data_IF_570822859650
#
_entry.id   IF_570822859650
#
_cell.length_a   1.000
_cell.length_b   1.000
_cell.length_c   1.000
_cell.angle_alpha   90.00
_cell.angle_beta   90.00
_cell.angle_gamma   90.00
#
_symmetry.space_group_name_H-M   'P 1'
#
loop_
_entity.id
_entity.type
_entity.pdbx_description
1 polymer ?
#
# COMPACT_ATOMS: atom_id res chain seq x y z
N UNK A 1 9.18 13.81 11.92
CA UNK A 1 10.00 12.65 11.26
C UNK A 1 10.07 11.49 12.60
N UNK A 2 11.30 12.01 13.28
CA UNK A 2 11.57 11.31 14.40
C UNK A 2 10.59 10.40 14.87
N UNK A 3 9.79 10.87 15.11
CA UNK A 3 8.61 10.64 15.88
C UNK A 3 7.70 9.60 15.21
N UNK A 4 7.45 9.82 13.85
CA UNK A 4 6.88 8.89 13.09
C UNK A 4 7.43 7.85 12.70
N UNK A 5 8.68 7.89 12.73
CA UNK A 5 9.62 6.61 12.36
C UNK A 5 9.79 5.63 13.85
N UNK A 6 9.74 6.56 15.38
CA UNK A 6 9.62 5.55 16.52
C UNK A 6 8.16 5.25 16.67
N UNK A 7 7.15 5.78 15.99
CA UNK A 7 5.61 4.72 15.77
C UNK A 7 5.80 3.86 15.03
N UNK A 8 6.27 3.98 13.82
CA UNK A 8 6.24 2.66 13.09
C UNK A 8 7.35 1.61 13.64
N UNK A 9 8.43 1.52 14.23
CA UNK A 9 8.96 0.75 15.37
C UNK A 9 8.10 0.14 16.15
N UNK A 10 6.91 1.06 16.66
CA UNK A 10 6.53 0.73 17.96
C UNK A 10 5.67 -0.01 16.89
N UNK A 11 4.86 0.18 15.88
CA UNK A 11 3.99 -0.70 15.54
C UNK A 11 4.31 -1.74 15.38
N UNK A 12 5.02 -2.16 14.51
CA UNK A 12 5.81 -3.26 13.39
C UNK A 12 6.07 -4.04 15.07
N UNK A 13 6.51 -3.72 16.41
CA UNK A 13 6.48 -4.55 17.59
C UNK A 13 5.94 -4.85 17.92
N UNK A 14 4.76 -4.27 18.09
CA UNK A 14 3.46 -4.59 19.15
C UNK A 14 2.18 -5.39 18.82
N UNK A 15 1.77 -4.64 17.54
CA UNK A 15 0.83 -5.15 16.56
C UNK A 15 1.02 -6.91 16.09
N UNK A 16 -0.29 -7.31 16.71
CA UNK A 16 -0.36 -8.86 16.50
C UNK A 16 0.03 -9.57 15.38
N UNK A 17 -0.21 -8.97 13.96
CA UNK A 17 -0.12 -9.57 12.80
C UNK A 17 1.28 -8.69 12.18
N UNK A 18 1.87 -7.60 12.76
CA UNK A 18 3.77 -7.47 12.43
C UNK A 18 4.43 -7.92 13.18
N UNK A 19 4.03 -8.46 14.66
CA UNK A 19 4.80 -9.89 15.42
C UNK A 19 4.91 -10.81 14.37
N UNK A 20 3.58 -11.19 14.55
CA UNK A 20 3.43 -12.75 13.55
C UNK A 20 4.19 -12.90 12.69
N UNK A 21 4.73 -11.78 11.98
CA UNK A 21 5.26 -11.88 10.62
C UNK A 21 6.69 -11.46 10.80
N UNK A 22 7.23 -11.39 11.73
CA UNK A 22 8.32 -11.02 12.98
C UNK A 22 9.05 -9.52 12.08
N UNK A 23 8.27 -8.80 11.69
CA UNK A 23 8.71 -7.57 10.56
C UNK A 23 9.58 -6.25 11.70
N UNK A 24 10.99 -6.08 10.62
CA UNK A 24 12.16 -5.29 10.74
C UNK A 24 12.02 -4.43 9.78
N UNK A 25 12.21 -3.19 10.01
CA UNK A 25 12.84 -2.08 9.10
C UNK A 25 14.81 -2.02 9.16
N UNK A 26 15.18 -2.85 8.43
CA UNK A 26 16.63 -2.74 8.23
C UNK A 26 17.32 -1.99 7.31
N UNK A 27 16.40 -0.97 6.79
CA UNK A 27 17.50 0.40 6.25
C UNK A 27 16.50 1.28 6.36
N UNK A 28 16.65 2.18 4.88
CA UNK A 28 15.83 3.51 4.74
C UNK A 28 14.50 2.94 4.15
N UNK A 29 13.00 3.65 4.42
CA UNK A 29 11.68 3.27 4.14
C UNK A 29 12.12 3.64 2.18
N UNK A 30 11.53 2.69 1.96
CA UNK A 30 11.51 3.07 -0.30
C UNK A 30 10.03 3.33 -0.48
N UNK A 31 10.49 3.88 -1.66
CA UNK A 31 8.93 3.94 -2.52
C UNK A 31 7.45 4.43 -2.41
N UNK A 32 7.24 5.49 -2.64
CA UNK A 32 5.66 5.66 -2.28
C UNK A 32 4.85 4.30 -2.87
N UNK A 33 3.78 4.52 -1.59
CA UNK A 33 3.64 3.24 -1.20
C UNK A 33 1.53 2.76 -1.24
N UNK A 34 0.88 2.06 -2.31
CA UNK A 34 -0.25 2.10 -2.35
C UNK A 34 -1.31 1.64 -1.27
N UNK A 35 -2.64 1.95 -1.25
CA UNK A 35 -3.49 1.92 -0.49
C UNK A 35 -3.91 0.14 -0.29
N UNK A 36 -4.51 -0.37 0.29
CA UNK A 36 -4.43 -1.61 0.77
C UNK A 36 -6.05 -2.03 0.27
N UNK A 37 -6.09 -2.71 -0.61
CA UNK A 37 -7.41 -3.47 -1.13
C UNK A 37 -8.39 -3.45 0.50
N UNK A 38 -9.57 -3.23 0.05
CA UNK A 38 -11.10 -3.90 1.01
C UNK A 38 -11.20 -5.56 0.59
N UNK A 39 -11.00 -5.66 0.39
CA UNK A 39 -11.09 -7.03 0.57
C UNK A 39 -11.70 -8.27 1.42
N UNK A 40 -12.24 -9.30 1.14
CA UNK A 40 -12.81 -10.06 1.81
C UNK A 40 -12.12 -11.80 2.30
N UNK A 41 -11.59 -11.90 1.34
CA UNK A 41 -10.66 -13.05 1.63
C UNK A 41 -9.42 -13.02 2.02
N UNK A 42 -9.04 -13.75 2.76
CA UNK A 42 -7.79 -13.90 3.51
C UNK A 42 -6.94 -13.91 2.71
N UNK A 43 -6.30 -14.70 1.60
CA UNK A 43 -5.21 -14.49 0.87
C UNK A 43 -4.92 -13.80 0.33
N UNK A 44 -5.94 -12.44 -0.12
CA UNK A 44 -5.82 -11.00 -0.70
C UNK A 44 -5.66 -10.04 0.32
N UNK A 45 -6.21 -10.56 1.19
CA UNK A 45 -5.57 -9.57 2.65
C UNK A 45 -4.39 -9.53 3.25
N UNK A 46 -3.81 -10.73 3.01
CA UNK A 46 -2.24 -11.01 3.36
C UNK A 46 -1.21 -10.81 1.99
N UNK A 47 -1.78 -11.04 1.14
CA UNK A 47 -0.98 -10.01 -0.22
C UNK A 47 -0.84 -8.28 -0.26
N UNK A 48 -2.20 -8.49 0.16
CA UNK A 48 -2.23 -6.45 -0.03
C UNK A 48 -0.94 -6.45 1.50
N UNK A 49 -0.68 -7.01 2.73
CA UNK A 49 0.63 -6.63 3.39
C UNK A 49 1.63 -6.65 2.85
N UNK A 50 2.01 -8.11 2.39
CA UNK A 50 3.45 -8.21 1.59
C UNK A 50 3.86 -7.35 0.35
N UNK A 51 2.64 -6.97 -0.40
CA UNK A 51 2.76 -5.99 -1.10
C UNK A 51 3.54 -4.78 -0.85
N UNK A 52 2.47 -4.31 0.41
CA UNK A 52 2.71 -2.63 0.89
C UNK A 52 4.35 -2.60 1.85
N UNK A 53 4.42 -4.08 2.17
CA UNK A 53 5.60 -4.15 3.00
C UNK A 53 6.89 -4.16 1.98
N UNK A 54 6.76 -4.95 0.75
CA UNK A 54 7.57 -4.56 -0.49
C UNK A 54 7.81 -3.32 -0.66
N UNK A 55 6.71 -2.59 -1.11
CA UNK A 55 6.78 -1.25 -1.64
C UNK A 55 7.77 -0.32 -0.75
N UNK A 56 7.22 -0.32 0.99
CA UNK A 56 7.90 0.56 2.13
C UNK A 56 9.60 -0.08 2.10
N UNK A 57 10.06 -1.23 1.77
CA UNK A 57 11.29 -1.77 1.71
C UNK A 57 11.28 -2.07 3.46
N UNK A 58 10.39 -2.58 3.74
CA UNK A 58 10.19 -3.06 5.00
C UNK A 58 10.25 -4.84 4.74
N UNK A 59 10.88 -6.00 5.20
CA UNK A 59 10.99 -7.61 5.54
C UNK A 59 10.48 -8.16 6.51
N UNK A 60 9.64 -9.23 6.40
CA UNK A 60 9.64 -9.80 6.95
C UNK A 60 10.64 -11.09 7.13
N UNK A 61 10.54 -11.27 9.17
CA UNK A 61 11.68 -12.54 9.45
C UNK A 61 10.88 -13.92 8.72
N UNK A 62 11.80 -14.52 9.42
CA UNK A 62 11.22 -16.03 9.07
C UNK A 62 9.86 -16.20 10.30
N UNK A 63 8.67 -16.33 9.76
CA UNK A 63 6.96 -16.86 10.16
C UNK A 63 6.22 -17.84 9.76
N UNK A 64 5.70 -18.49 10.42
CA UNK A 64 4.66 -19.61 9.96
C UNK A 64 3.64 -19.30 9.22
N UNK A 65 3.38 -19.33 7.74
CA UNK A 65 2.16 -18.24 7.37
C UNK A 65 1.17 -19.27 8.21
N UNK A 66 1.02 -20.40 8.37
CA UNK A 66 0.13 -21.07 9.22
C UNK A 66 -0.23 -19.87 10.33
N UNK A 67 0.58 -19.85 11.48
CA UNK A 67 0.36 -18.35 12.42
C UNK A 67 -0.45 -17.48 11.70
N UNK A 68 -0.14 -16.78 10.85
CA UNK A 68 -0.68 -14.93 9.68
C UNK A 68 -2.19 -15.83 9.36
N UNK A 69 -2.67 -16.74 8.81
CA UNK A 69 -3.62 -17.67 8.19
C UNK A 69 -4.71 -17.84 9.68
N UNK A 70 -4.15 -18.09 10.45
CA UNK A 70 -4.76 -18.09 11.44
C UNK A 70 -5.85 -16.88 12.76
N UNK A 71 -5.19 -15.85 11.92
CA UNK A 71 -5.78 -14.40 12.03
C UNK A 71 -6.86 -14.09 11.48
N UNK A 72 -7.89 -13.23 11.88
CA UNK A 72 -8.75 -13.11 11.55
C UNK A 72 -8.63 -11.95 10.20
N UNK A 73 -9.30 -12.13 9.18
CA UNK A 73 -9.58 -11.11 7.64
C UNK A 73 -9.59 -9.79 8.20
N UNK A 74 -10.45 -9.53 9.45
CA UNK A 74 -10.15 -7.90 9.63
C UNK A 74 -9.02 -7.57 10.25
N UNK A 75 -8.52 -8.45 11.07
CA UNK A 75 -7.53 -7.98 11.65
C UNK A 75 -6.02 -7.58 11.13
N UNK A 76 -5.85 -8.57 9.79
CA UNK A 76 -4.74 -8.59 9.04
C UNK A 76 -5.57 -6.97 8.13
N UNK A 77 -6.61 -6.94 7.56
CA UNK A 77 -7.20 -5.34 7.09
C UNK A 77 -6.87 -4.28 7.81
N UNK A 78 -7.10 -4.16 9.07
CA UNK A 78 -6.98 -3.25 10.24
C UNK A 78 -5.38 -2.98 10.54
N UNK A 79 -4.43 -3.75 10.27
CA UNK A 79 -3.03 -3.64 10.68
C UNK A 79 -2.64 -3.38 9.42
N UNK A 80 -2.90 -3.67 8.37
CA UNK A 80 -2.30 -3.40 6.90
C UNK A 80 -2.73 -1.62 6.46
N UNK A 81 -3.77 -1.30 7.15
CA UNK A 81 -4.48 -0.18 6.82
C UNK A 81 -4.08 0.88 8.34
N UNK A 82 -3.08 0.42 9.02
CA UNK A 82 -2.96 1.12 9.97
C UNK A 82 -1.14 1.31 9.62
N UNK A 83 -0.80 0.02 9.09
CA UNK A 83 0.74 0.51 8.41
C UNK A 83 0.68 1.32 7.52
N UNK A 84 0.01 1.19 6.47
CA UNK A 84 -0.54 2.03 5.64
C UNK A 84 0.03 3.36 5.78
N UNK A 85 -1.29 4.00 6.47
CA UNK A 85 -1.51 5.47 7.15
C UNK A 85 0.16 6.13 8.08
N UNK A 86 0.69 5.27 8.62
CA UNK A 86 2.22 5.19 9.17
C UNK A 86 3.18 5.71 8.27
N UNK A 87 3.12 4.90 7.39
CA UNK A 87 3.85 5.15 5.97
C UNK A 87 3.43 6.26 5.35
N UNK A 88 2.45 6.46 4.76
CA UNK A 88 1.87 7.53 3.51
C UNK A 88 2.53 8.93 3.97
N UNK A 89 2.74 9.54 5.28
CA UNK A 89 3.50 10.91 5.45
C UNK A 89 4.85 10.71 5.43
N UNK A 90 5.30 9.47 5.13
CA UNK A 90 7.08 8.97 5.44
C UNK A 90 7.24 9.14 4.00
N UNK A 91 6.56 7.86 3.01
CA UNK A 91 7.60 7.97 1.88
C UNK A 91 6.56 8.69 0.59
N UNK A 92 5.26 8.91 0.90
CA UNK A 92 4.10 9.36 -0.06
C UNK A 92 3.28 8.13 -0.28
N UNK A 93 2.04 8.83 -1.11
CA UNK A 93 0.99 7.76 -1.71
C UNK A 93 1.36 7.66 -3.21
N UNK A 94 1.26 6.41 -3.21
CA UNK A 94 1.46 5.84 -5.21
C UNK A 94 -0.18 6.07 -5.69
N UNK A 95 -0.35 6.90 -6.62
CA UNK A 95 -1.89 7.57 -7.18
C UNK A 95 -2.05 5.86 -7.78
N UNK A 96 -3.54 5.15 -7.46
CA UNK A 96 -3.90 4.08 -8.01
C UNK A 96 -4.33 4.98 -9.64
N UNK A 97 -3.68 4.32 -10.61
CA UNK A 97 -3.67 4.57 -11.84
C UNK A 97 -5.13 5.16 -12.21
N UNK A 98 -6.16 6.62 -11.97
CA UNK A 98 -6.97 6.90 -12.80
C UNK A 98 -7.14 6.41 -14.22
N UNK A 99 -8.53 5.78 -14.34
CA UNK A 99 -8.28 5.61 -15.62
C UNK A 99 -7.87 6.85 -16.81
N UNK A 100 -7.13 6.92 -18.17
CA UNK A 100 -6.79 7.84 -18.45
C UNK A 100 -8.15 8.21 -18.73
N UNK A 101 -8.48 9.67 -18.57
CA UNK A 101 -9.71 10.62 -19.59
C UNK A 101 -9.97 10.24 -20.82
N UNK A 102 -10.69 9.62 -20.90
CA UNK A 102 -10.97 9.52 -23.01
C UNK A 102 -10.34 10.98 -23.31
N UNK A 103 -9.48 10.85 -24.05
CA UNK A 103 -9.10 11.66 -25.20
C UNK A 103 -10.35 12.53 -25.82
N UNK A 104 -10.60 13.46 -25.50
CA UNK A 104 -11.69 13.88 -26.54
C UNK A 104 -10.95 14.36 -27.72
N UNK A 105 -11.13 13.03 -28.42
CA UNK A 105 -10.71 13.29 -30.21
C UNK A 105 -11.75 13.73 -30.75
N UNK A 106 -12.10 15.08 -30.72
CA UNK A 106 -13.06 15.99 -31.67
C UNK A 106 -13.43 17.13 -31.33
N UNK A 107 -11.80 17.59 -31.73
CA UNK A 107 -12.01 19.32 -32.29
C UNK A 107 -12.70 18.70 -33.89
N UNK A 108 -14.17 19.48 -33.79
CA UNK A 108 -15.16 20.05 -34.74
C UNK A 108 -13.89 20.49 -36.14
N UNK A 109 -13.78 19.95 -37.27
CA UNK A 109 -13.27 20.72 -38.56
C UNK A 109 -14.14 22.02 -38.80
N UNK A 110 -13.43 22.49 -37.94
CA UNK A 110 -13.78 24.10 -38.67
C UNK A 110 -13.46 24.30 -40.31
N UNK A 111 -14.48 24.98 -40.68
CA UNK A 111 -14.73 24.75 -42.07
C UNK A 111 -13.17 25.70 -43.06
N UNK A 112 -12.35 25.03 -43.96
CA UNK A 112 -11.91 24.94 -44.90
C UNK A 112 -12.74 25.60 -45.85
N UNK A 113 -13.26 26.94 -46.15
CA UNK A 113 -14.24 27.34 -47.43
C UNK A 113 -12.61 27.45 -48.74
N UNK A 114 -13.01 26.90 -49.49
CA UNK A 114 -11.83 27.43 -50.53
C UNK A 114 -11.69 28.94 -50.49
N UNK A 115 -10.60 29.40 -51.33
CA UNK A 115 -10.50 30.50 -51.81
C UNK A 115 -10.56 30.28 -53.21
N UNK A 116 -11.46 31.14 -54.35
CA UNK A 116 -12.09 32.08 -55.26
C UNK A 116 -10.89 31.16 -56.22
#
# INVERSE_FOLDING_TARGET
>A
MAYLHAELNNFLREDPVMRTMHLKLLGSLAGPVQAPLSTKDKLDAAMDLLRLLKEAGITAGAFDADDLFHLEVDEIRIATAALFNLLKPMVGERATARRPKPFSLLKPLEDEQPPT
#
